data_IF_553692633093
#
_entry.id   IF_553692633093
#
_cell.length_a   1.000
_cell.length_b   1.000
_cell.length_c   1.000
_cell.angle_alpha   90.00
_cell.angle_beta   90.00
_cell.angle_gamma   90.00
#
_symmetry.space_group_name_H-M   'P 1'
#
loop_
_entity.id
_entity.type
_entity.pdbx_description
1 polymer ?
#
# COMPACT_ATOMS: atom_id res chain seq x y z
N UNK A 1 -21.31 16.28 -39.37
CA UNK A 1 -23.20 16.14 -38.86
C UNK A 1 -22.42 16.39 -36.85
N UNK A 2 -22.84 17.48 -37.26
CA UNK A 2 -23.08 18.15 -35.15
C UNK A 2 -23.79 17.25 -34.43
N UNK A 3 -23.53 16.94 -33.52
CA UNK A 3 -24.51 16.16 -32.26
C UNK A 3 -24.91 17.22 -31.87
N UNK A 4 -25.95 17.33 -31.76
CA UNK A 4 -26.49 18.52 -30.92
C UNK A 4 -26.23 18.38 -29.37
N UNK A 5 -25.67 19.85 -28.77
CA UNK A 5 -25.46 20.26 -27.77
C UNK A 5 -26.07 19.40 -26.30
N UNK A 6 -27.46 18.98 -26.78
CA UNK A 6 -28.61 18.19 -26.33
C UNK A 6 -28.28 16.95 -25.69
N UNK A 7 -27.25 16.34 -26.78
CA UNK A 7 -26.96 14.94 -26.67
C UNK A 7 -25.74 14.60 -25.93
N UNK A 8 -24.58 15.61 -25.91
CA UNK A 8 -23.49 15.55 -24.90
C UNK A 8 -23.39 14.84 -23.96
N UNK A 9 -22.60 14.02 -24.02
CA UNK A 9 -21.93 13.05 -22.44
C UNK A 9 -23.50 11.97 -22.35
N UNK A 10 -24.25 11.74 -22.95
CA UNK A 10 -25.91 10.88 -23.31
C UNK A 10 -25.16 9.56 -23.86
N UNK A 11 -25.23 8.68 -22.91
CA UNK A 11 -24.83 7.20 -24.31
C UNK A 11 -26.41 6.62 -23.41
N UNK A 12 -26.99 5.90 -24.40
CA UNK A 12 -28.17 4.70 -23.87
C UNK A 12 -27.06 3.82 -24.48
N UNK A 13 -27.72 2.73 -22.97
CA UNK A 13 -27.47 1.57 -23.06
C UNK A 13 -28.67 0.48 -23.02
N UNK A 14 -29.15 -0.25 -23.79
CA UNK A 14 -30.76 -0.96 -23.58
C UNK A 14 -31.28 0.30 -23.75
N UNK A 15 -32.35 -0.30 -22.76
CA UNK A 15 -33.40 0.36 -21.88
C UNK A 15 -33.01 1.83 -21.40
N UNK A 16 -32.03 2.26 -20.75
CA UNK A 16 -31.99 3.11 -19.51
C UNK A 16 -30.67 3.94 -20.51
N UNK A 17 -30.44 5.46 -20.08
CA UNK A 17 -29.87 6.11 -20.29
C UNK A 17 -28.45 5.98 -19.09
N UNK A 18 -26.92 6.45 -20.01
CA UNK A 18 -25.70 6.56 -18.64
C UNK A 18 -25.39 7.56 -19.56
N UNK A 19 -24.71 8.32 -18.25
CA UNK A 19 -23.63 9.48 -18.25
C UNK A 19 -22.44 9.33 -18.53
N UNK A 20 -21.78 9.29 -19.28
CA UNK A 20 -19.94 9.18 -20.04
C UNK A 20 -19.65 10.75 -20.24
N UNK A 21 -18.83 10.87 -19.48
CA UNK A 21 -17.57 12.07 -19.93
C UNK A 21 -15.98 11.47 -19.64
N UNK A 22 -15.52 11.66 -20.69
CA UNK A 22 -14.20 11.56 -20.91
C UNK A 22 -13.45 12.27 -19.77
N UNK A 23 -12.34 11.90 -18.88
CA UNK A 23 -11.33 13.15 -18.29
C UNK A 23 -10.12 13.34 -19.18
N UNK A 24 -9.89 14.45 -18.77
CA UNK A 24 -8.79 14.82 -19.60
C UNK A 24 -7.73 14.10 -19.10
N UNK A 25 -6.60 13.69 -20.33
CA UNK A 25 -5.49 13.55 -20.16
C UNK A 25 -4.62 13.91 -19.05
N UNK A 26 -4.63 15.22 -18.40
CA UNK A 26 -3.90 15.81 -17.40
C UNK A 26 -4.69 15.30 -15.82
N UNK A 27 -5.55 15.19 -16.39
CA UNK A 27 -6.28 14.88 -14.89
C UNK A 27 -6.27 13.06 -14.42
N UNK A 28 -6.38 12.82 -15.23
CA UNK A 28 -6.10 11.38 -15.44
C UNK A 28 -5.31 10.34 -13.96
N UNK A 29 -4.34 10.89 -13.56
CA UNK A 29 -3.65 10.59 -12.45
C UNK A 29 -4.62 10.89 -11.33
N UNK A 30 -5.48 11.78 -11.23
CA UNK A 30 -5.87 12.05 -10.35
C UNK A 30 -7.57 11.12 -10.15
N UNK A 31 -7.53 10.40 -10.86
CA UNK A 31 -8.92 9.32 -11.14
C UNK A 31 -8.21 8.55 -11.89
N UNK A 32 -7.26 7.36 -11.46
CA UNK A 32 -6.50 6.59 -11.41
C UNK A 32 -6.46 5.75 -12.47
N UNK A 33 -5.72 6.63 -13.61
CA UNK A 33 -6.02 6.22 -14.82
C UNK A 33 -7.03 6.20 -15.57
N UNK A 34 -8.57 6.53 -15.16
CA UNK A 34 -9.53 6.09 -15.85
C UNK A 34 -9.69 7.08 -16.97
N UNK A 35 -10.23 6.54 -17.86
CA UNK A 35 -10.24 7.26 -19.05
C UNK A 35 -11.57 8.12 -19.23
N UNK A 36 -12.53 7.97 -19.02
CA UNK A 36 -13.99 8.47 -18.74
C UNK A 36 -14.48 7.89 -16.94
N UNK A 37 -15.43 9.43 -16.74
CA UNK A 37 -16.54 8.83 -15.92
C UNK A 37 -17.55 8.29 -16.45
N UNK A 38 -18.29 6.74 -15.92
CA UNK A 38 -19.16 6.61 -16.58
C UNK A 38 -20.57 6.53 -15.31
N UNK A 39 -21.72 6.93 -15.64
CA UNK A 39 -22.64 6.56 -14.24
C UNK A 39 -24.01 6.17 -14.73
N UNK A 40 -24.81 5.50 -14.66
CA UNK A 40 -25.98 5.25 -14.93
C UNK A 40 -26.92 6.07 -14.48
N UNK A 41 -27.67 6.90 -15.29
CA UNK A 41 -28.72 7.54 -15.25
C UNK A 41 -30.19 6.88 -14.64
N UNK A 42 -30.04 5.68 -14.33
CA UNK A 42 -31.45 5.02 -13.89
C UNK A 42 -32.55 5.43 -14.39
N UNK A 43 -32.55 5.44 -15.65
CA UNK A 43 -34.11 6.40 -16.04
C UNK A 43 -34.10 5.61 -17.95
N UNK A 44 -35.52 5.26 -18.26
CA UNK A 44 -35.44 5.71 -19.81
C UNK A 44 -36.20 6.76 -20.24
N UNK A 45 -36.75 7.42 -19.86
CA UNK A 45 -37.18 9.28 -19.63
C UNK A 45 -35.99 9.87 -20.40
N UNK A 46 -36.00 10.27 -21.84
CA UNK A 46 -35.39 11.46 -22.08
C UNK A 46 -35.10 12.74 -21.54
N UNK A 47 -36.52 13.47 -21.00
CA UNK A 47 -36.57 14.54 -20.44
C UNK A 47 -35.83 14.06 -18.58
N UNK A 48 -36.00 13.33 -18.03
CA UNK A 48 -34.97 12.82 -16.63
C UNK A 48 -33.91 12.63 -16.70
N UNK A 49 -33.69 11.82 -17.80
CA UNK A 49 -32.03 11.82 -18.19
C UNK A 49 -31.03 13.18 -18.80
N UNK A 50 -31.90 13.32 -19.29
CA UNK A 50 -31.27 15.24 -19.60
C UNK A 50 -30.92 16.30 -18.42
N UNK A 51 -32.07 16.13 -17.43
CA UNK A 51 -31.88 16.76 -16.02
C UNK A 51 -31.05 16.18 -15.69
N UNK A 52 -30.59 14.86 -15.30
CA UNK A 52 -29.95 14.13 -14.47
C UNK A 52 -28.16 14.38 -14.96
N UNK A 53 -28.23 13.86 -16.42
CA UNK A 53 -27.30 14.62 -17.08
C UNK A 53 -26.49 15.63 -16.84
N UNK A 54 -27.07 17.00 -16.60
CA UNK A 54 -26.90 18.46 -15.93
C UNK A 54 -26.23 18.44 -14.67
N UNK A 55 -26.47 18.02 -14.27
CA UNK A 55 -26.62 17.59 -12.47
C UNK A 55 -24.87 17.07 -12.66
N UNK A 56 -24.97 15.74 -13.16
CA UNK A 56 -23.26 15.35 -13.53
C UNK A 56 -22.76 16.27 -14.06
N UNK A 57 -22.74 16.72 -15.21
CA UNK A 57 -21.83 17.88 -16.36
C UNK A 57 -21.36 18.91 -15.16
N UNK A 58 -22.31 19.23 -14.14
CA UNK A 58 -22.16 20.44 -13.38
C UNK A 58 -20.93 19.97 -12.02
N UNK A 59 -21.45 18.86 -12.02
CA UNK A 59 -20.44 17.85 -10.81
C UNK A 59 -19.20 17.51 -10.95
N UNK A 60 -19.41 16.77 -12.37
CA UNK A 60 -18.08 16.80 -12.80
C UNK A 60 -16.92 17.97 -13.60
N UNK A 61 -17.44 19.15 -13.88
CA UNK A 61 -17.18 20.14 -13.81
C UNK A 61 -16.51 20.61 -12.99
N UNK A 62 -17.33 21.01 -11.70
CA UNK A 62 -16.12 21.49 -10.71
C UNK A 62 -15.49 20.17 -9.96
N UNK A 63 -15.60 19.04 -10.06
CA UNK A 63 -14.57 17.84 -9.94
C UNK A 63 -12.92 18.44 -11.03
N UNK A 64 -13.59 18.99 -11.78
CA UNK A 64 -12.28 19.06 -12.92
C UNK A 64 -11.74 20.66 -12.67
N UNK A 65 -12.01 21.05 -11.95
CA UNK A 65 -11.73 22.75 -11.70
C UNK A 65 -11.10 22.28 -10.40
N UNK A 66 -11.51 21.30 -9.36
CA UNK A 66 -10.66 21.30 -7.98
C UNK A 66 -9.51 20.80 -8.31
N UNK A 67 -9.58 19.19 -9.79
CA UNK A 67 -8.51 18.59 -9.71
C UNK A 67 -7.32 19.55 -10.26
N UNK A 68 -7.74 20.86 -11.48
CA UNK A 68 -6.81 21.40 -11.86
C UNK A 68 -6.03 22.49 -11.21
N UNK A 69 -6.68 22.81 -9.66
CA UNK A 69 -6.48 24.05 -9.23
C UNK A 69 -5.28 23.11 -7.74
N UNK A 70 -5.44 22.33 -8.06
CA UNK A 70 -4.95 21.49 -6.66
C UNK A 70 -5.29 21.35 -5.54
N UNK A 71 -6.78 21.66 -5.10
CA UNK A 71 -7.30 21.50 -3.89
C UNK A 71 -8.38 20.34 -4.06
N UNK A 72 -8.15 19.74 -4.75
CA UNK A 72 -9.00 17.85 -4.80
C UNK A 72 -7.51 17.23 -3.90
N UNK A 73 -7.56 17.29 -2.73
CA UNK A 73 -7.23 15.92 -2.46
C UNK A 73 -7.85 14.71 -3.21
N UNK A 74 -6.87 13.89 -4.16
CA UNK A 74 -7.62 13.11 -4.71
C UNK A 74 -8.56 12.37 -3.93
N UNK A 75 -9.77 11.69 -4.85
CA UNK A 75 -10.90 11.39 -3.75
C UNK A 75 -10.55 10.12 -3.53
N UNK A 76 -10.82 10.03 -2.33
CA UNK A 76 -9.86 8.45 -2.00
C UNK A 76 -10.28 7.63 -2.61
N UNK A 77 -9.09 7.17 -3.62
CA UNK A 77 -9.95 5.92 -4.39
C UNK A 77 -10.91 4.62 -3.38
N UNK A 78 -11.23 4.32 -3.91
CA UNK A 78 -11.72 2.53 -3.31
C UNK A 78 -10.66 1.87 -2.74
N UNK A 79 -9.30 2.07 -3.30
CA UNK A 79 -8.00 1.33 -2.74
C UNK A 79 -7.37 1.73 -1.50
N UNK A 80 -7.48 3.04 -1.70
CA UNK A 80 -7.01 3.99 -0.12
C UNK A 80 -7.84 3.76 0.95
N UNK A 81 -9.40 3.75 0.81
CA UNK A 81 -10.05 3.60 1.63
C UNK A 81 -10.10 2.65 1.95
N UNK A 82 -9.45 1.40 1.34
CA UNK A 82 -9.38 -0.47 1.96
C UNK A 82 -8.31 -0.68 2.59
N UNK A 83 -7.16 1.06 2.24
CA UNK A 83 -6.40 0.43 2.82
C UNK A 83 -5.88 0.95 4.03
N UNK A 84 -7.06 2.21 4.35
CA UNK A 84 -6.95 2.93 6.12
C UNK A 84 -7.51 2.25 6.76
N UNK A 85 -8.64 1.31 5.77
CA UNK A 85 -9.11 0.22 7.05
C UNK A 85 -8.41 -0.74 7.67
N UNK A 86 -7.78 -1.31 6.79
CA UNK A 86 -7.10 -2.30 7.43
C UNK A 86 -6.18 -1.71 7.89
N UNK A 87 -5.03 -0.31 8.06
CA UNK A 87 -4.64 -0.16 8.92
C UNK A 87 -5.32 0.36 10.50
N UNK A 88 -6.22 0.44 10.53
CA UNK A 88 -7.15 0.30 11.70
C UNK A 88 -7.14 -1.02 12.23
N UNK A 89 -7.52 -1.94 11.01
CA UNK A 89 -7.74 -3.14 11.56
C UNK A 89 -6.15 -4.00 11.89
N UNK A 90 -5.50 -3.66 11.61
CA UNK A 90 -3.97 -3.84 11.97
C UNK A 90 -3.74 -3.50 13.31
N UNK A 91 -3.89 -2.19 13.22
CA UNK A 91 -3.81 -1.48 14.90
C UNK A 91 -4.58 -2.41 15.82
N UNK A 92 -5.72 -2.81 15.68
CA UNK A 92 -6.26 -3.08 16.48
C UNK A 92 -6.23 -4.52 16.82
N UNK A 93 -5.48 -5.22 16.19
CA UNK A 93 -4.64 -6.63 16.38
C UNK A 93 -3.95 -6.48 17.49
N UNK A 94 -3.01 -5.19 16.85
CA UNK A 94 -1.96 -5.07 18.10
C UNK A 94 -1.76 -4.42 19.62
N UNK A 95 -3.52 -4.15 19.45
CA UNK A 95 -4.06 -3.32 20.79
C UNK A 95 -4.42 -5.17 21.59
N UNK A 96 -4.84 -5.95 20.95
CA UNK A 96 -5.58 -6.84 21.50
C UNK A 96 -5.89 -7.86 20.10
N UNK A 97 -5.05 -8.75 20.13
CA UNK A 97 -5.23 -9.63 19.44
C UNK A 97 -6.18 -10.96 19.43
N UNK A 98 -6.54 -11.45 20.53
CA UNK A 98 -7.25 -12.40 20.75
C UNK A 98 -8.79 -11.98 20.75
N UNK A 99 -9.16 -10.29 20.93
CA UNK A 99 -10.34 -9.75 20.54
C UNK A 99 -10.46 -10.12 19.56
N UNK A 100 -9.66 -9.30 18.63
CA UNK A 100 -9.93 -9.42 17.13
C UNK A 100 -9.90 -10.54 16.20
N UNK A 101 -9.05 -11.79 16.61
CA UNK A 101 -9.24 -12.72 16.35
C UNK A 101 -10.80 -13.41 16.52
N UNK A 102 -10.85 -13.28 17.32
CA UNK A 102 -12.74 -14.05 18.01
C UNK A 102 -13.47 -13.19 17.23
N UNK A 103 -13.63 -11.33 16.71
CA UNK A 103 -14.27 -10.66 15.99
C UNK A 103 -14.33 -11.29 14.25
N UNK A 104 -12.90 -11.38 13.96
CA UNK A 104 -12.39 -12.22 12.78
C UNK A 104 -13.37 -13.77 12.69
N UNK A 105 -14.08 -14.31 13.55
CA UNK A 105 -14.77 -15.67 13.13
C UNK A 105 -13.83 -16.79 13.99
N UNK A 106 -13.36 -16.39 14.47
CA UNK A 106 -12.12 -17.50 14.50
C UNK A 106 -12.37 -17.76 16.64
N UNK A 107 -12.44 -19.15 16.59
CA UNK A 107 -12.36 -19.58 18.27
C UNK A 107 -11.00 -19.83 18.64
N UNK A 108 -10.98 -19.16 19.46
CA UNK A 108 -9.25 -19.08 19.84
C UNK A 108 -9.66 -19.72 21.57
N UNK A 109 -9.03 -21.08 21.40
CA UNK A 109 -8.69 -21.99 22.25
C UNK A 109 -7.16 -21.97 22.73
N UNK A 110 -6.25 -21.62 22.36
CA UNK A 110 -5.00 -21.50 22.59
C UNK A 110 -4.57 -19.95 22.06
N UNK A 111 -3.02 -19.50 22.20
CA UNK A 111 -2.22 -18.20 21.69
C UNK A 111 -1.62 -18.68 20.52
N UNK A 112 -1.66 -20.25 19.83
CA UNK A 112 -1.36 -20.39 18.50
C UNK A 112 -2.68 -20.37 17.67
N UNK A 113 -3.76 -19.86 17.72
CA UNK A 113 -5.01 -20.38 17.41
C UNK A 113 -5.66 -18.66 17.22
N UNK A 114 -4.49 -17.70 17.42
CA UNK A 114 -5.13 -16.35 16.47
C UNK A 114 -4.80 -16.04 15.50
N UNK A 115 -5.72 -15.81 14.75
CA UNK A 115 -5.15 -15.28 13.35
C UNK A 115 -5.06 -13.72 12.83
N UNK A 116 -4.00 -14.07 12.42
CA UNK A 116 -3.54 -12.51 12.27
C UNK A 116 -4.28 -11.96 10.87
N UNK A 117 -3.97 -10.21 10.88
CA UNK A 117 -4.96 -9.78 9.85
C UNK A 117 -4.14 -9.77 8.36
N UNK A 118 -2.79 -10.48 8.23
CA UNK A 118 -2.33 -11.22 7.71
C UNK A 118 -2.94 -12.36 6.92
N UNK A 119 -3.27 -13.30 7.60
CA UNK A 119 -3.92 -14.35 7.18
C UNK A 119 -5.45 -14.01 6.35
N UNK A 120 -5.93 -12.54 6.48
CA UNK A 120 -7.34 -12.00 5.91
C UNK A 120 -6.74 -11.11 5.04
N UNK A 121 -6.49 -10.07 5.23
CA UNK A 121 -5.64 -9.34 4.16
C UNK A 121 -5.09 -10.04 2.86
N UNK A 122 -4.64 -11.28 2.50
CA UNK A 122 -4.21 -11.68 1.61
C UNK A 122 -5.23 -11.90 0.23
N UNK A 123 -6.21 -12.54 0.54
CA UNK A 123 -7.42 -12.55 -0.40
C UNK A 123 -7.87 -10.96 -0.65
N UNK A 124 -7.97 -9.90 -0.13
CA UNK A 124 -8.32 -8.62 -0.43
C UNK A 124 -7.00 -8.10 -1.08
N UNK A 125 -5.66 -8.41 -1.65
CA UNK A 125 -4.70 -8.07 -2.01
C UNK A 125 -5.28 -8.88 -3.20
N UNK A 126 -5.13 -10.09 -3.59
CA UNK A 126 -5.53 -10.82 -4.79
C UNK A 126 -6.85 -10.19 -5.47
N UNK A 127 -7.65 -9.78 -4.43
CA UNK A 127 -9.20 -9.24 -5.02
C UNK A 127 -8.75 -8.05 -5.99
N UNK A 128 -8.19 -6.61 -4.78
CA UNK A 128 -7.51 -5.79 -5.52
C UNK A 128 -6.75 -5.88 -6.93
N UNK A 129 -5.50 -7.09 -6.67
CA UNK A 129 -4.95 -7.22 -7.97
C UNK A 129 -5.65 -7.54 -9.16
N UNK A 130 -6.70 -8.79 -8.76
CA UNK A 130 -7.55 -9.32 -10.08
C UNK A 130 -8.82 -8.25 -10.63
N UNK A 131 -9.40 -7.31 -9.51
CA UNK A 131 -10.43 -6.26 -10.24
C UNK A 131 -9.72 -5.21 -10.58
N UNK A 132 -9.02 -4.84 -10.06
CA UNK A 132 -8.47 -3.41 -10.53
C UNK A 132 -6.68 -3.61 -10.93
N UNK A 133 -5.51 -4.37 -10.90
CA UNK A 133 -4.80 -4.44 -11.67
C UNK A 133 -3.57 -3.75 -10.65
N UNK A 134 -2.44 -4.80 -11.06
CA UNK A 134 -1.33 -4.78 -10.45
C UNK A 134 -1.02 -3.22 -9.99
N UNK A 135 -0.85 -2.38 -10.74
CA UNK A 135 -0.58 -0.87 -10.18
C UNK A 135 -1.39 -0.33 -8.69
N UNK A 136 -2.77 -0.55 -9.10
CA UNK A 136 -3.78 -0.61 -7.84
C UNK A 136 -3.51 -1.51 -6.51
N UNK A 137 -3.10 -2.91 -6.49
CA UNK A 137 -2.53 -3.66 -5.82
C UNK A 137 -1.19 -3.23 -4.77
N UNK A 138 -0.06 -2.60 -5.97
CA UNK A 138 1.05 -1.74 -5.88
C UNK A 138 0.37 -0.43 -4.56
N UNK A 139 -0.51 0.34 -5.11
CA UNK A 139 -1.15 1.42 -4.46
C UNK A 139 -1.73 0.82 -3.63
N UNK A 140 -2.47 0.02 -2.85
CA UNK A 140 -3.02 -0.32 -1.61
C UNK A 140 -1.91 -0.98 -1.11
N UNK A 141 -1.07 -1.66 -1.11
CA UNK A 141 0.28 -2.06 -0.62
C UNK A 141 1.16 -0.87 0.23
N UNK A 142 1.68 0.13 -0.65
CA UNK A 142 2.38 0.79 -0.35
C UNK A 142 1.05 2.20 0.56
N UNK A 143 0.17 1.77 0.52
CA UNK A 143 -1.36 3.06 1.59
C UNK A 143 -0.97 2.18 2.60
N UNK A 144 -0.93 1.19 2.75
CA UNK A 144 -0.80 -0.07 3.75
C UNK A 144 -0.18 0.05 4.49
N UNK A 145 1.27 -0.33 4.38
CA UNK A 145 2.36 -0.10 4.98
C UNK A 145 3.16 1.10 5.31
N UNK A 146 2.34 2.00 4.75
CA UNK A 146 3.19 3.58 4.74
C UNK A 146 4.96 3.41 3.85
N UNK A 147 5.40 4.36 3.30
CA UNK A 147 6.76 4.72 2.94
C UNK A 147 7.60 4.58 4.18
N UNK A 148 7.62 3.34 5.05
CA UNK A 148 8.33 3.15 5.83
C UNK A 148 9.76 2.74 5.80
N UNK A 149 10.44 3.94 6.59
CA UNK A 149 11.53 3.71 5.99
C UNK A 149 12.41 2.52 7.19
N UNK A 150 13.44 2.19 6.51
CA UNK A 150 14.28 1.06 7.48
C UNK A 150 14.61 1.48 8.49
N UNK A 151 14.87 3.05 9.03
CA UNK A 151 15.38 3.10 9.98
C UNK A 151 14.13 3.26 11.16
N UNK A 152 12.52 3.26 10.62
CA UNK A 152 11.16 3.61 11.43
C UNK A 152 11.14 2.73 12.78
N UNK A 153 11.59 1.92 12.59
CA UNK A 153 11.19 1.09 14.34
C UNK A 153 12.16 0.38 14.69
N UNK A 154 13.67 0.91 14.41
CA UNK A 154 14.72 0.96 14.75
C UNK A 154 15.07 0.83 16.45
N UNK A 155 14.53 2.11 16.74
CA UNK A 155 14.79 2.02 18.40
C UNK A 155 13.81 1.40 19.16
N UNK A 156 12.76 0.91 18.52
CA UNK A 156 11.17 0.45 19.61
C UNK A 156 12.09 -1.13 19.34
N UNK A 157 12.36 -1.60 18.15
CA UNK A 157 13.29 -2.93 18.08
C UNK A 157 14.49 -2.81 19.15
N UNK A 158 15.59 -1.78 19.50
CA UNK A 158 16.89 -1.91 20.11
C UNK A 158 15.88 -2.11 21.96
N UNK A 159 14.97 -1.33 21.66
CA UNK A 159 14.26 -1.28 23.37
C UNK A 159 13.93 -2.70 23.76
N UNK A 160 13.30 -3.42 23.28
CA UNK A 160 12.65 -4.75 23.51
C UNK A 160 14.07 -5.86 23.59
N UNK A 161 15.30 -5.60 23.37
CA UNK A 161 16.37 -6.66 23.55
C UNK A 161 17.15 -6.39 24.72
N UNK A 162 17.28 -7.49 25.34
CA UNK A 162 18.06 -7.56 26.66
C UNK A 162 19.58 -7.16 26.15
N UNK A 163 19.66 -6.63 26.01
CA UNK A 163 21.58 -6.35 25.58
C UNK A 163 21.95 -5.09 26.28
N UNK A 164 23.32 -5.27 26.34
CA UNK A 164 24.37 -4.25 27.09
C UNK A 164 24.48 -3.67 26.44
N UNK A 165 24.30 -1.43 27.12
CA UNK A 165 24.30 -0.58 26.03
C UNK A 165 25.21 -0.42 24.49
N UNK A 166 26.07 -1.18 24.88
CA UNK A 166 27.75 -1.38 24.18
C UNK A 166 27.05 -2.00 22.85
N UNK A 167 26.55 -3.01 22.90
CA UNK A 167 26.06 -3.82 22.37
C UNK A 167 24.78 -3.59 21.36
N UNK A 168 24.32 -2.79 22.16
CA UNK A 168 22.63 -2.13 21.22
C UNK A 168 23.08 -1.07 20.42
N UNK A 169 24.46 -0.07 20.68
CA UNK A 169 25.02 0.71 20.09
C UNK A 169 25.42 0.56 18.54
N UNK A 170 26.29 -0.98 19.07
CA UNK A 170 27.06 -1.69 17.94
C UNK A 170 25.88 -2.06 16.84
N UNK A 171 24.69 -2.44 17.14
CA UNK A 171 23.33 -3.53 16.92
C UNK A 171 22.92 -1.84 16.11
N UNK A 172 22.89 -1.02 16.40
CA UNK A 172 21.90 0.38 15.94
C UNK A 172 22.60 0.60 14.94
N UNK A 173 24.07 1.04 14.71
CA UNK A 173 25.17 1.27 13.82
C UNK A 173 25.53 0.42 12.54
N UNK A 174 24.59 -1.01 12.62
CA UNK A 174 24.78 -1.73 11.97
C UNK A 174 23.58 -1.82 11.10
N UNK A 175 22.78 -1.43 11.50
CA UNK A 175 20.91 -1.41 10.99
C UNK A 175 21.07 -0.15 10.17
N UNK A 176 21.52 1.10 10.93
CA UNK A 176 21.69 2.64 10.02
C UNK A 176 22.38 2.17 9.06
N UNK A 177 23.19 1.57 8.68
CA UNK A 177 24.40 1.68 7.71
C UNK A 177 23.94 0.69 6.56
N UNK A 178 22.59 -0.11 7.03
CA UNK A 178 21.75 -0.44 5.84
C UNK A 178 20.66 0.34 5.52
N UNK A 179 20.17 1.02 6.41
CA UNK A 179 19.17 1.77 6.91
C UNK A 179 19.47 3.27 5.42
N UNK A 180 20.60 3.65 5.50
CA UNK A 180 21.80 4.80 5.07
C UNK A 180 21.46 4.05 3.42
N UNK A 181 22.02 2.82 3.13
CA UNK A 181 21.84 2.82 1.87
C UNK A 181 20.93 2.42 0.99
N UNK A 182 20.29 1.96 1.70
CA UNK A 182 18.35 2.18 1.49
C UNK A 182 18.16 3.22 1.08
N UNK A 183 17.90 4.28 2.13
CA UNK A 183 17.35 5.82 1.50
C UNK A 183 18.23 6.19 0.53
N UNK A 184 19.44 6.11 0.21
CA UNK A 184 20.17 6.71 -0.96
C UNK A 184 19.50 6.04 -2.22
N UNK A 185 19.13 5.10 -2.66
CA UNK A 185 17.98 4.15 -3.16
C UNK A 185 16.83 4.49 -3.42
N UNK A 186 16.19 5.36 -2.19
CA UNK A 186 14.73 5.39 -2.43
C UNK A 186 13.80 3.68 -1.99
N UNK A 187 14.71 3.29 -1.41
CA UNK A 187 13.85 1.87 -0.80
C UNK A 187 13.58 1.93 0.31
N UNK A 188 12.46 1.72 0.34
CA UNK A 188 11.44 1.26 1.81
C UNK A 188 11.65 -0.19 2.05
N UNK A 189 11.13 -0.51 2.91
CA UNK A 189 11.27 -1.67 3.88
C UNK A 189 10.42 -2.98 2.96
N UNK A 190 9.69 -2.69 2.56
CA UNK A 190 8.53 -3.31 1.50
C UNK A 190 9.17 -3.86 -0.02
N UNK A 191 10.15 -2.38 -0.47
CA UNK A 191 10.85 -2.73 -1.58
C UNK A 191 12.29 -3.63 -1.42
N UNK A 192 12.46 -3.45 -0.60
CA UNK A 192 13.64 -3.98 -0.23
C UNK A 192 13.31 -6.18 -0.42
N UNK A 193 13.66 -6.40 -1.78
CA UNK A 193 14.00 -7.62 -2.10
C UNK A 193 15.28 -8.34 -2.18
N UNK A 194 15.05 -9.73 -2.37
CA UNK A 194 16.40 -10.91 -2.15
C UNK A 194 17.07 -9.76 -3.11
N UNK A 195 17.02 -9.10 -4.19
CA UNK A 195 18.58 -8.50 -5.15
C UNK A 195 18.54 -7.41 -4.60
N UNK A 196 17.88 -6.48 -3.71
CA UNK A 196 18.61 -5.46 -3.22
C UNK A 196 19.01 -5.71 -2.31
N UNK A 197 18.36 -6.78 -1.20
CA UNK A 197 19.83 -7.01 -0.29
C UNK A 197 21.02 -8.20 -0.93
N UNK A 198 20.94 -8.85 -2.05
CA UNK A 198 22.10 -9.11 -2.77
C UNK A 198 23.28 -7.73 -3.19
N UNK A 199 22.24 -6.81 -3.64
CA UNK A 199 23.05 -5.70 -3.80
C UNK A 199 24.19 -5.10 -2.35
N UNK A 200 23.49 -5.18 -1.69
CA UNK A 200 23.96 -4.37 -0.30
C UNK A 200 25.12 -5.21 0.53
N UNK A 201 24.77 -6.60 0.09
CA UNK A 201 25.94 -7.17 0.33
C UNK A 201 27.03 -7.34 -0.46
N UNK A 202 27.29 -7.27 -1.52
CA UNK A 202 27.93 -7.18 -2.90
C UNK A 202 28.61 -5.93 -2.42
N UNK A 203 28.13 -4.84 -2.49
CA UNK A 203 28.51 -3.45 -2.02
C UNK A 203 29.44 -2.82 -0.98
N UNK A 204 28.83 -3.57 0.19
CA UNK A 204 28.70 -2.85 1.32
C UNK A 204 29.86 -3.95 2.42
N UNK A 205 29.14 -4.97 2.21
CA UNK A 205 29.67 -6.20 3.41
C UNK A 205 30.43 -6.98 2.61
N UNK A 206 30.46 -7.02 1.55
CA UNK A 206 32.04 -7.87 0.71
C UNK A 206 33.46 -7.57 0.77
N UNK A 207 33.09 -5.65 0.81
CA UNK A 207 33.84 -4.61 1.19
C UNK A 207 34.90 -4.58 2.46
N UNK A 208 34.14 -5.37 3.11
CA UNK A 208 34.65 -5.50 4.71
C UNK A 208 35.36 -6.76 5.18
N UNK A 209 35.74 -6.89 6.16
CA UNK A 209 36.58 -8.45 6.67
C UNK A 209 35.20 -8.81 6.98
N UNK A 210 35.75 -10.08 7.01
CA UNK A 210 34.47 -11.66 6.77
C UNK A 210 33.83 -11.62 8.47
N UNK A 211 34.33 -11.40 9.47
CA UNK A 211 34.01 -11.42 10.74
C UNK A 211 32.98 -10.29 10.55
N UNK A 212 33.50 -8.99 10.53
CA UNK A 212 32.35 -7.59 10.39
C UNK A 212 31.68 -7.73 9.67
N UNK A 213 31.64 -8.27 8.56
CA UNK A 213 30.57 -8.92 7.45
C UNK A 213 29.58 -9.34 8.03
N UNK A 214 29.87 -10.75 8.45
CA UNK A 214 29.19 -11.19 9.26
C UNK A 214 28.37 -10.83 10.38
N UNK A 215 28.85 -10.18 10.85
CA UNK A 215 28.63 -9.43 12.40
C UNK A 215 27.06 -8.67 11.83
N UNK A 216 27.64 -7.62 10.88
CA UNK A 216 26.18 -6.74 10.56
C UNK A 216 25.62 -7.11 9.89
N UNK A 217 25.72 -8.49 8.69
CA UNK A 217 24.15 -8.91 8.21
C UNK A 217 23.86 -9.83 9.08
N UNK A 218 24.38 -10.34 10.45
CA UNK A 218 23.44 -11.05 11.25
C UNK A 218 22.48 -10.18 11.92
N UNK A 219 23.08 -9.09 12.52
CA UNK A 219 22.18 -7.97 12.84
C UNK A 219 21.31 -7.36 11.84
N UNK A 220 21.05 -6.99 11.11
CA UNK A 220 20.77 -6.76 9.77
C UNK A 220 19.16 -7.87 9.62
N UNK A 221 19.60 -9.00 9.29
CA UNK A 221 18.68 -10.30 9.24
C UNK A 221 18.07 -10.27 11.13
N UNK A 222 18.63 -10.38 12.14
CA UNK A 222 17.95 -10.12 13.08
C UNK A 222 16.66 -9.05 13.32
N UNK A 223 17.05 -8.24 13.25
CA UNK A 223 16.02 -6.76 12.80
C UNK A 223 15.02 -7.21 11.42
N UNK A 224 15.27 -7.59 10.17
CA UNK A 224 14.45 -8.05 9.56
C UNK A 224 13.23 -9.36 9.89
N UNK A 225 13.54 -10.07 10.50
CA UNK A 225 12.82 -10.98 11.42
C UNK A 225 12.01 -10.54 12.43
N UNK A 226 12.82 -9.33 13.07
CA UNK A 226 11.62 -8.68 14.58
C UNK A 226 10.05 -8.01 13.51
N UNK A 227 10.85 -7.05 12.76
CA UNK A 227 9.80 -6.65 11.11
C UNK A 227 8.50 -7.63 10.73
N UNK A 228 9.05 -9.02 10.59
CA UNK A 228 7.90 -9.56 9.92
C UNK A 228 7.23 -10.30 11.04
N UNK A 229 7.47 -10.45 12.31
CA UNK A 229 6.96 -11.23 13.41
C UNK A 229 5.70 -9.75 14.01
N UNK A 230 6.46 -8.42 13.93
CA UNK A 230 5.47 -7.69 14.20
C UNK A 230 4.36 -6.98 12.85
N UNK A 231 4.34 -7.44 11.79
CA UNK A 231 3.85 -7.38 10.64
C UNK A 231 4.13 -5.66 9.69
N UNK A 232 5.38 -5.54 10.45
CA UNK A 232 5.58 -4.24 9.43
C UNK A 232 6.35 -4.48 8.03
N UNK A 233 6.78 -6.10 7.77
CA UNK A 233 6.72 -6.31 6.50
C UNK A 233 6.21 -7.94 6.35
N UNK A 234 5.46 -7.94 5.21
CA UNK A 234 5.08 -9.00 4.78
C UNK A 234 5.62 -10.17 3.47
N UNK A 235 6.45 -9.93 3.47
CA UNK A 235 7.00 -11.13 2.29
C UNK A 235 8.54 -11.90 3.27
N UNK A 236 8.35 -13.00 2.81
CA UNK A 236 9.85 -13.46 2.95
C UNK A 236 11.23 -13.00 3.13
N UNK A 237 11.86 -13.17 4.31
CA UNK A 237 13.08 -12.38 4.52
C UNK A 237 13.77 -12.50 3.39
N UNK A 238 14.02 -11.21 3.30
CA UNK A 238 15.10 -11.07 1.96
C UNK A 238 16.69 -11.81 2.02
N UNK A 239 16.97 -11.72 3.42
CA UNK A 239 18.14 -12.32 4.00
C UNK A 239 18.42 -13.79 4.12
N UNK A 240 17.22 -14.66 3.59
CA UNK A 240 17.55 -15.88 4.30
C UNK A 240 18.17 -16.75 3.80
N UNK A 241 18.05 -16.57 1.96
CA UNK A 241 19.05 -17.60 1.33
C UNK A 241 20.60 -16.98 0.87
N UNK A 242 20.93 -15.62 1.69
CA UNK A 242 22.06 -15.19 1.64
C UNK A 242 23.02 -15.86 2.47
N UNK A 243 24.53 -16.48 1.74
CA UNK A 243 25.19 -17.36 2.61
C UNK A 243 26.77 -15.91 2.13
N UNK A 244 27.54 -16.37 3.08
CA UNK A 244 28.88 -15.73 2.44
C UNK A 244 29.67 -16.96 1.81
N UNK A 245 30.52 -16.29 0.83
CA UNK A 245 31.21 -17.74 0.26
C UNK A 245 32.23 -18.13 0.93
#
# INVERSE_FOLDING_TARGET
MARSSSERFLKRRGDKYQFRREIPVALRDHFDGKTAIIQPLQTSDTKVAKRRRDEFVRETDRLFEEARNGRLSKPMGRVEEIADRWKEEIAAYQNDPIAWSAKAGVVVDREEDVLSPHDVIEYEIESIGTEQGEVAKGRFLDRLHNRTTVEEHVETYLSELDLKPKTIQGRRADILLFAAWATKRGSTVRTIDRRAAADFFAEVLLQMNRKTAETKFSNIKAYWRWLIERDFYLEDSPWERLRFP
#
